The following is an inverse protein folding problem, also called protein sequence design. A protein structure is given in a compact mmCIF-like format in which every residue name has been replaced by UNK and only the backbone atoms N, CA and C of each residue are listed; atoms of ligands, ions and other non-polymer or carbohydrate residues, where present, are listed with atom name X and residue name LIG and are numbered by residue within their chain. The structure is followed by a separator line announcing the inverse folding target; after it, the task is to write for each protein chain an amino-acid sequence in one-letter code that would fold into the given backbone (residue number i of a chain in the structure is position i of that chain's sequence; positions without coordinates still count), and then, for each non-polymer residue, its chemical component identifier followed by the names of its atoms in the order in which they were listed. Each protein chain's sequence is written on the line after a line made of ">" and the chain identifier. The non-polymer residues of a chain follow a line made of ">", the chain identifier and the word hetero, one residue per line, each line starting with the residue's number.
data_IF_855140861180
#
_entry.id   IF_855140861180
#
_cell.length_a   1.000
_cell.length_b   1.000
_cell.length_c   1.000
_cell.angle_alpha   90.00
_cell.angle_beta   90.00
_cell.angle_gamma   90.00
#
_symmetry.space_group_name_H-M   'P 1'
#
loop_
_entity.id
_entity.type
_entity.pdbx_description
1 polymer ?
#
# COMPACT_ATOMS: atom_id res chain seq x y z
N UNK A 1 -8.11 -18.06 -0.44
CA UNK A 1 -7.45 -16.98 0.24
C UNK A 1 -7.84 -16.71 1.59
N UNK A 2 -8.63 -16.82 2.49
CA UNK A 2 -9.12 -17.14 3.82
C UNK A 2 -7.93 -17.77 4.67
N UNK A 3 -7.60 -18.95 3.96
CA UNK A 3 -6.60 -19.65 4.97
C UNK A 3 -5.58 -19.32 4.63
N UNK A 4 -4.71 -18.29 3.47
CA UNK A 4 -3.95 -17.99 3.86
C UNK A 4 -3.61 -16.72 4.33
N UNK A 5 -5.32 -15.94 4.68
CA UNK A 5 -4.83 -14.44 4.81
C UNK A 5 -4.67 -14.91 6.57
N UNK A 6 -5.32 -16.19 7.55
CA UNK A 6 -5.40 -16.99 8.69
C UNK A 6 -3.96 -17.41 8.89
N UNK A 7 -3.62 -17.51 7.95
CA UNK A 7 -1.70 -18.11 8.62
C UNK A 7 -1.14 -17.15 8.56
N UNK A 8 -1.01 -15.72 7.39
CA UNK A 8 -0.03 -14.85 7.12
C UNK A 8 -0.46 -13.85 8.22
N UNK A 9 -1.50 -13.34 8.44
CA UNK A 9 -1.84 -12.23 8.77
C UNK A 9 -2.35 -12.56 10.44
N UNK A 10 -3.15 -13.73 10.78
CA UNK A 10 -3.73 -14.35 11.77
C UNK A 10 -4.98 -13.37 12.56
N UNK A 11 -5.55 -13.46 13.36
CA UNK A 11 -6.33 -13.06 13.76
C UNK A 11 -6.41 -11.64 14.21
N UNK A 12 -4.86 -10.87 14.75
CA UNK A 12 -4.38 -9.78 15.46
C UNK A 12 -3.50 -8.95 14.60
N UNK A 13 -3.61 -9.09 13.43
CA UNK A 13 -2.54 -8.73 12.29
C UNK A 13 -1.04 -8.93 12.94
N UNK A 14 -0.20 -8.75 12.17
CA UNK A 14 1.34 -9.10 12.31
C UNK A 14 1.68 -8.00 13.36
N UNK A 15 2.24 -9.03 14.11
CA UNK A 15 3.17 -8.90 15.66
C UNK A 15 4.23 -7.65 15.41
N UNK A 16 4.26 -6.49 16.10
CA UNK A 16 4.87 -5.07 15.68
C UNK A 16 5.97 -5.09 17.04
N UNK A 17 6.87 -5.79 17.69
CA UNK A 17 7.48 -4.94 19.28
C UNK A 17 8.83 -4.17 18.70
N UNK A 18 8.56 -2.57 19.20
CA UNK A 18 9.91 -1.64 19.25
C UNK A 18 10.62 -1.89 19.71
N UNK A 19 11.98 -1.94 19.50
CA UNK A 19 13.67 -2.04 20.30
C UNK A 19 14.28 -0.81 19.68
N UNK A 20 13.78 0.59 20.47
CA UNK A 20 14.86 0.91 20.28
C UNK A 20 16.23 1.45 21.06
N UNK A 21 17.43 1.44 19.86
CA UNK A 21 18.38 0.85 21.03
C UNK A 21 18.81 2.92 21.83
N UNK A 22 19.36 2.47 22.75
CA UNK A 22 20.00 4.06 23.39
C UNK A 22 21.70 4.03 22.53
N UNK A 23 22.38 4.79 23.16
CA UNK A 23 23.77 5.45 22.14
C UNK A 23 24.74 4.42 23.03
N UNK A 24 24.29 3.41 23.60
CA UNK A 24 25.54 2.40 23.98
C UNK A 24 24.85 1.25 24.00
N UNK A 25 23.79 0.98 22.89
CA UNK A 25 23.07 -0.11 22.06
C UNK A 25 22.07 -0.90 23.11
N UNK A 26 21.73 -0.33 24.27
CA UNK A 26 20.75 -1.07 25.27
C UNK A 26 19.26 -0.98 24.61
N UNK A 27 18.55 -1.79 25.20
CA UNK A 27 17.03 -1.56 24.93
C UNK A 27 16.73 0.35 25.69
N UNK A 28 15.71 0.77 25.24
CA UNK A 28 15.51 1.88 25.77
C UNK A 28 13.83 1.74 25.77
N UNK A 29 13.64 0.62 27.58
CA UNK A 29 12.43 0.70 28.10
C UNK A 29 11.50 1.79 27.65
N UNK A 30 11.45 2.98 27.80
CA UNK A 30 10.32 3.43 28.25
C UNK A 30 10.17 4.33 26.54
N UNK A 31 10.94 4.73 25.36
CA UNK A 31 10.92 5.05 24.51
C UNK A 31 9.93 3.39 23.72
N UNK A 32 10.66 2.26 23.99
CA UNK A 32 10.02 1.50 23.53
C UNK A 32 8.30 1.24 23.89
N UNK A 33 8.09 1.19 24.86
CA UNK A 33 6.36 1.90 25.63
C UNK A 33 5.81 2.76 25.37
N UNK A 34 6.52 3.87 24.93
CA UNK A 34 5.87 4.74 24.21
C UNK A 34 5.76 4.70 22.55
N UNK A 35 6.37 4.22 22.11
CA UNK A 35 5.80 3.57 20.51
C UNK A 35 5.31 2.58 20.42
N UNK A 36 5.09 1.30 21.50
CA UNK A 36 4.20 0.04 21.60
C UNK A 36 2.46 0.89 21.88
N UNK A 37 2.73 1.97 22.85
CA UNK A 37 0.80 2.52 23.03
C UNK A 37 0.71 3.68 21.80
N UNK A 38 1.56 4.59 21.16
CA UNK A 38 1.23 4.62 19.73
C UNK A 38 1.04 4.01 18.06
N UNK A 39 1.43 2.90 18.74
CA UNK A 39 1.22 1.99 17.73
C UNK A 39 -0.24 1.14 17.70
N UNK A 40 -0.35 0.93 19.16
CA UNK A 40 -1.48 0.85 19.50
C UNK A 40 -2.79 1.33 19.30
N UNK A 41 -2.49 2.44 19.58
CA UNK A 41 -3.65 3.49 19.05
C UNK A 41 -3.81 3.74 17.63
N UNK A 42 -3.02 3.97 17.34
CA UNK A 42 -2.53 4.23 15.39
C UNK A 42 -3.79 3.11 15.00
N UNK A 43 -3.14 1.70 15.59
CA UNK A 43 -4.16 0.41 14.94
C UNK A 43 -5.37 0.26 15.22
N UNK A 44 -5.94 1.25 15.37
CA UNK A 44 -7.66 0.88 15.52
C UNK A 44 -7.91 1.53 14.44
N UNK A 45 -7.28 2.78 13.63
CA UNK A 45 -8.02 3.01 12.79
C UNK A 45 -6.79 3.49 11.96
N UNK A 46 -6.01 2.97 11.13
CA UNK A 46 -4.74 3.16 10.43
C UNK A 46 -4.84 4.02 9.33
N UNK A 47 -6.39 3.96 8.71
CA UNK A 47 -6.47 3.94 7.19
C UNK A 47 -7.32 5.27 6.94
N UNK A 48 -6.93 6.25 5.90
CA UNK A 48 -7.53 7.53 5.40
C UNK A 48 -9.37 7.52 5.79
N UNK A 49 -9.73 6.78 4.98
CA UNK A 49 -11.40 6.16 5.77
C UNK A 49 -11.90 6.30 6.91
N UNK A 50 -10.76 5.39 8.00
CA UNK A 50 -11.10 5.07 9.05
C UNK A 50 -11.90 4.30 9.62
N UNK A 51 -12.59 3.11 8.33
CA UNK A 51 -13.46 2.10 8.63
C UNK A 51 -12.66 0.41 9.07
N UNK A 52 -11.30 0.57 8.63
CA UNK A 52 -10.77 -0.50 8.93
C UNK A 52 -9.70 -0.49 10.17
N UNK A 53 -9.95 -1.78 11.37
CA UNK A 53 -8.47 -1.80 12.05
C UNK A 53 -7.52 -2.05 11.44
N UNK A 54 -5.93 -1.94 11.72
CA UNK A 54 -4.78 -2.54 11.41
C UNK A 54 -4.93 -4.29 11.01
N UNK A 55 -5.58 -5.19 11.30
CA UNK A 55 -5.33 -6.46 10.94
C UNK A 55 -6.11 -6.47 10.34
N UNK A 56 -7.43 -5.79 9.85
CA UNK A 56 -8.63 -5.63 8.43
C UNK A 56 -7.93 -5.51 7.33
N UNK A 57 -7.32 -4.53 7.52
CA UNK A 57 -6.40 -3.83 6.57
C UNK A 57 -5.25 -4.70 5.71
N UNK A 58 -4.62 -5.17 6.73
CA UNK A 58 -3.27 -6.21 6.56
C UNK A 58 -4.03 -7.23 5.77
N UNK A 59 -5.41 -7.88 6.57
CA UNK A 59 -5.84 -8.67 5.67
C UNK A 59 -6.45 -8.38 3.72
N UNK A 60 -6.83 -7.51 4.05
CA UNK A 60 -8.16 -6.83 2.69
C UNK A 60 -6.58 -6.53 1.57
N UNK A 61 -5.12 -5.98 2.25
CA UNK A 61 -4.03 -6.01 1.61
C UNK A 61 -3.65 -6.77 0.98
N UNK A 62 -3.35 -7.52 1.67
CA UNK A 62 -2.85 -9.28 1.23
C UNK A 62 -3.61 -10.07 0.64
N UNK A 63 -4.88 -10.23 0.81
CA UNK A 63 -6.14 -10.57 -0.39
C UNK A 63 -6.06 -9.81 -1.45
N UNK A 64 -5.87 -8.53 -1.90
CA UNK A 64 -6.02 -7.98 -3.21
C UNK A 64 -4.57 -8.15 -3.50
N UNK A 65 -3.50 -8.44 -3.15
CA UNK A 65 -2.25 -8.62 -3.83
C UNK A 65 -2.49 -10.25 -4.11
N UNK A 66 -2.89 -11.12 -3.68
CA UNK A 66 -3.04 -12.53 -4.39
C UNK A 66 -4.32 -12.43 -5.05
N UNK A 67 -5.09 -11.79 -5.45
CA UNK A 67 -6.63 -11.71 -6.31
C UNK A 67 -6.37 -10.71 -7.66
N UNK A 68 -5.01 -9.81 -7.65
CA UNK A 68 -4.51 -8.95 -8.60
C UNK A 68 -3.36 -9.26 -9.22
N UNK A 69 -2.08 -9.72 -8.08
CA UNK A 69 -0.93 -9.78 -8.00
C UNK A 69 0.21 -8.78 -7.64
N UNK A 70 -0.63 -7.82 -7.52
CA UNK A 70 -0.03 -6.18 -6.70
C UNK A 70 -1.09 -5.77 -6.35
N UNK A 71 -0.74 -4.49 -5.02
CA UNK A 71 -1.30 -4.01 -4.36
C UNK A 71 -0.33 -2.70 -3.86
N UNK A 72 -1.39 -1.27 -3.91
CA UNK A 72 -0.75 -0.15 -3.97
C UNK A 72 -1.04 0.38 -2.40
N UNK A 73 -0.15 0.99 -1.22
CA UNK A 73 -0.33 1.65 -0.27
C UNK A 73 0.32 3.20 0.01
N UNK A 74 -0.58 4.04 -0.26
CA UNK A 74 0.38 5.39 0.07
C UNK A 74 0.04 5.48 1.44
N UNK A 75 1.85 6.72 1.68
CA UNK A 75 1.56 6.79 3.25
C UNK A 75 1.46 7.98 2.93
N UNK A 76 0.38 8.30 3.78
CA UNK A 76 0.00 9.75 4.04
C UNK A 76 0.07 10.35 5.28
N UNK A 77 1.14 11.67 5.28
CA UNK A 77 1.74 12.19 6.89
C UNK A 77 1.53 13.40 7.17
N UNK A 78 1.15 13.86 8.22
CA UNK A 78 0.87 15.67 8.45
C UNK A 78 -0.23 15.95 8.47
N UNK A 79 -0.51 17.14 8.49
CA UNK A 79 -1.92 18.17 7.80
C UNK A 79 -1.95 17.46 6.16
N UNK A 80 -3.03 17.36 5.84
CA UNK A 80 -3.55 17.83 4.37
C UNK A 80 -4.63 18.49 4.52
N UNK A 81 -5.00 18.89 3.33
CA UNK A 81 -6.52 19.42 3.63
C UNK A 81 -7.36 18.87 3.03
N UNK A 82 -8.28 18.71 4.18
CA UNK A 82 -9.78 18.04 3.56
C UNK A 82 -9.30 16.28 4.38
N UNK A 83 -8.23 15.98 5.01
CA UNK A 83 -8.05 14.41 5.52
C UNK A 83 -7.84 14.95 7.02
N UNK A 84 -8.54 14.07 7.77
CA UNK A 84 -8.34 14.06 9.11
C UNK A 84 -8.36 12.47 9.94
N UNK A 85 -7.03 12.76 10.27
CA UNK A 85 -6.64 11.35 11.10
C UNK A 85 -7.25 10.76 11.94
N UNK A 86 -7.86 9.43 11.88
CA UNK A 86 -8.96 9.01 12.72
C UNK A 86 -7.95 8.89 14.41
N UNK A 87 -6.69 9.06 14.20
CA UNK A 87 -5.97 9.25 15.67
C UNK A 87 -5.06 10.19 16.25
N UNK A 88 -4.97 10.37 16.96
CA UNK A 88 -4.04 11.22 17.65
C UNK A 88 -2.20 11.78 16.47
N UNK A 89 -1.56 10.09 16.13
CA UNK A 89 -1.01 9.71 15.10
C UNK A 89 -1.05 10.42 13.76
N UNK A 90 -0.72 11.75 13.25
CA UNK A 90 -0.80 11.99 12.18
C UNK A 90 -0.13 11.17 11.17
N UNK A 91 -0.49 10.40 10.80
CA UNK A 91 -0.36 9.34 9.74
C UNK A 91 -1.23 8.71 9.37
N UNK A 92 -1.81 8.03 8.54
CA UNK A 92 -2.60 7.37 7.72
C UNK A 92 -2.36 6.89 6.39
N UNK A 93 -2.88 5.10 6.25
CA UNK A 93 -2.42 4.69 4.88
C UNK A 93 -3.39 4.68 4.01
N UNK A 94 -3.33 4.82 2.68
CA UNK A 94 -4.29 5.33 1.29
C UNK A 94 -4.29 3.85 0.79
N UNK A 95 -4.73 2.86 1.25
CA UNK A 95 -4.91 1.84 0.07
C UNK A 95 -5.91 1.70 -0.99
N UNK A 96 -5.26 1.06 -2.26
CA UNK A 96 -5.02 1.64 -3.45
C UNK A 96 -5.19 0.42 -4.29
N UNK A 97 -6.27 -0.56 -4.78
CA UNK A 97 -6.27 -1.88 -5.56
C UNK A 97 -5.63 -1.24 -6.49
N UNK A 98 -5.31 -2.42 -7.59
CA UNK A 98 -4.57 -2.53 -8.86
C UNK A 98 -5.13 -1.35 -9.92
N UNK A 99 -6.49 -0.98 -10.15
CA UNK A 99 -6.86 -0.33 -10.53
C UNK A 99 -6.66 1.09 -10.76
N UNK A 100 -6.48 1.44 -9.55
CA UNK A 100 -6.04 2.93 -9.23
C UNK A 100 -4.83 3.33 -9.82
N UNK A 101 -4.06 2.49 -10.90
CA UNK A 101 -2.89 3.05 -11.44
C UNK A 101 -2.95 2.29 -12.76
N UNK A 102 -3.28 3.07 -13.66
CA UNK A 102 -3.46 2.65 -14.95
C UNK A 102 -2.55 2.24 -15.62
N UNK A 103 -2.91 0.45 -16.04
CA UNK A 103 -2.27 -0.10 -16.44
C UNK A 103 -1.81 0.30 -17.84
N UNK A 104 -2.59 0.69 -18.84
CA UNK A 104 -2.38 1.57 -20.44
C UNK A 104 -1.72 2.81 -20.31
N UNK A 105 -1.14 3.45 -19.33
CA UNK A 105 -0.65 4.47 -19.26
C UNK A 105 0.72 3.95 -19.36
N UNK A 106 1.28 4.75 -21.00
CA UNK A 106 2.64 4.67 -21.47
C UNK A 106 2.83 5.93 -21.85
N UNK A 107 4.25 6.34 -21.17
CA UNK A 107 4.50 7.76 -22.02
C UNK A 107 6.26 7.78 -21.80
N UNK A 108 6.96 8.27 -23.07
CA UNK A 108 8.06 8.66 -23.11
C UNK A 108 8.97 9.93 -23.12
N UNK A 109 7.59 10.90 -23.33
CA UNK A 109 7.85 12.52 -23.20
C UNK A 109 7.73 13.26 -21.85
N UNK A 110 8.86 13.99 -21.45
CA UNK A 110 9.18 14.26 -20.46
C UNK A 110 9.67 13.07 -19.50
N UNK A 111 8.99 12.47 -18.49
CA UNK A 111 9.08 11.56 -17.75
C UNK A 111 8.58 10.10 -18.33
N UNK A 112 9.88 9.54 -18.05
CA UNK A 112 9.22 8.13 -18.56
C UNK A 112 8.17 7.26 -17.54
N UNK A 113 6.90 6.92 -18.57
CA UNK A 113 6.13 6.16 -17.51
C UNK A 113 6.28 5.06 -18.46
N UNK A 114 6.24 4.04 -17.36
CA UNK A 114 5.24 2.49 -17.74
C UNK A 114 4.53 1.43 -17.18
N UNK A 115 3.24 1.57 -17.53
CA UNK A 115 1.93 0.81 -16.87
C UNK A 115 1.61 1.75 -15.94
N UNK A 116 1.64 3.41 -15.79
CA UNK A 116 1.50 4.35 -14.61
C UNK A 116 2.58 4.68 -13.34
N UNK A 117 3.42 3.35 -13.47
CA UNK A 117 4.57 3.76 -12.92
C UNK A 117 5.77 4.65 -12.96
N UNK A 118 6.23 5.84 -12.78
CA UNK A 118 7.51 6.83 -13.28
C UNK A 118 8.92 5.91 -12.95
N UNK A 119 9.43 5.69 -13.98
CA UNK A 119 10.62 5.06 -13.59
C UNK A 119 12.11 6.29 -14.08
N UNK A 120 12.97 5.64 -13.53
CA UNK A 120 14.30 6.62 -13.57
C UNK A 120 14.75 5.48 -14.83
N UNK A 121 15.96 6.21 -15.49
CA UNK A 121 16.99 5.64 -16.61
C UNK A 121 17.33 3.46 -16.22
N UNK A 122 17.75 3.43 -14.80
CA UNK A 122 17.59 2.41 -14.56
C UNK A 122 16.70 1.50 -14.30
N UNK A 123 15.21 2.18 -15.03
CA UNK A 123 13.82 0.93 -14.55
C UNK A 123 13.30 1.11 -13.48
N UNK A 124 14.12 2.05 -12.21
CA UNK A 124 13.49 1.97 -11.06
C UNK A 124 12.25 2.84 -10.65
N UNK A 125 11.19 2.59 -9.92
CA UNK A 125 10.54 3.29 -9.87
C UNK A 125 10.52 4.22 -9.30
N UNK A 126 10.22 6.02 -9.37
CA UNK A 126 10.41 7.24 -8.95
C UNK A 126 8.87 7.64 -8.35
N UNK A 127 8.05 7.05 -8.79
CA UNK A 127 6.69 8.00 -8.58
C UNK A 127 5.59 6.97 -9.55
N UNK A 128 3.88 7.05 -8.95
CA UNK A 128 3.00 6.85 -9.52
C UNK A 128 2.19 7.21 -9.77
N UNK A 129 1.94 7.23 -11.14
CA UNK A 129 0.49 7.99 -11.43
C UNK A 129 -0.85 7.62 -11.28
N UNK A 130 -1.67 8.15 -10.19
CA UNK A 130 -2.69 7.03 -8.94
C UNK A 130 -4.12 7.79 -9.77
N UNK A 131 -5.48 7.33 -9.94
CA UNK A 131 -6.73 7.90 -10.40
C UNK A 131 -6.90 8.79 -9.06
N UNK A 132 -7.47 9.99 -8.68
CA UNK A 132 -8.18 10.15 -7.76
C UNK A 132 -9.22 9.83 -7.07
N UNK A 133 -10.12 9.14 -8.08
CA UNK A 133 -11.12 8.40 -7.71
C UNK A 133 -10.68 6.98 -8.35
N UNK A 134 -11.57 5.86 -7.56
CA UNK A 134 -11.68 4.24 -8.37
C UNK A 134 -12.36 4.56 -9.61
N UNK A 135 -11.63 3.87 -10.54
CA UNK A 135 -12.20 4.01 -11.78
C UNK A 135 -13.60 3.17 -11.84
N UNK A 136 -13.77 2.18 -11.30
CA UNK A 136 -15.46 1.99 -11.26
C UNK A 136 -16.45 2.74 -10.48
N UNK A 137 -15.94 3.92 -10.48
CA UNK A 137 -16.90 4.53 -9.55
C UNK A 137 -18.07 5.45 -10.33
N UNK A 138 -18.90 4.75 -10.97
CA UNK A 138 -19.74 5.49 -11.62
C UNK A 138 -20.53 6.64 -11.53
N UNK A 139 -20.36 7.20 -10.54
CA UNK A 139 -20.53 8.64 -10.28
C UNK A 139 -19.54 9.69 -9.59
N UNK A 140 -18.76 9.19 -10.07
CA UNK A 140 -17.59 10.49 -9.48
C UNK A 140 -16.50 10.11 -10.70
N UNK A 141 -16.39 8.97 -11.55
CA UNK A 141 -15.74 8.75 -12.65
C UNK A 141 -14.87 9.91 -12.95
N UNK A 142 -13.43 10.25 -12.59
CA UNK A 142 -12.45 11.42 -13.80
C UNK A 142 -11.29 10.36 -13.73
N UNK A 143 -10.76 10.52 -14.88
CA UNK A 143 -9.73 10.37 -15.56
C UNK A 143 -8.55 11.27 -15.11
N UNK A 144 -8.63 12.13 -13.76
CA UNK A 144 -7.53 12.95 -13.26
C UNK A 144 -6.86 12.07 -12.34
N UNK A 145 -5.44 12.04 -12.78
CA UNK A 145 -4.88 11.53 -12.08
C UNK A 145 -4.20 12.68 -10.98
N UNK A 146 -3.14 12.04 -9.62
CA UNK A 146 -2.32 12.43 -8.90
C UNK A 146 -1.03 11.56 -8.74
N UNK A 147 0.25 12.78 -8.76
CA UNK A 147 1.19 12.06 -9.18
C UNK A 147 1.68 11.69 -7.18
N UNK A 148 2.21 9.90 -7.16
CA UNK A 148 2.66 10.09 -5.94
C UNK A 148 3.87 9.99 -5.76
N UNK A 149 5.00 9.98 -5.16
CA UNK A 149 6.59 9.65 -4.99
C UNK A 149 6.67 8.34 -4.63
N UNK A 150 7.51 7.50 -5.27
CA UNK A 150 7.95 6.46 -4.68
C UNK A 150 8.15 6.35 -3.15
N UNK A 151 8.70 7.32 -2.60
CA UNK A 151 9.02 6.84 -1.20
C UNK A 151 7.68 7.55 0.11
N UNK A 152 6.52 7.68 -0.97
CA UNK A 152 5.44 7.78 0.07
C UNK A 152 4.26 6.39 -0.75
N UNK A 153 4.74 5.62 -1.67
CA UNK A 153 4.25 4.36 -2.14
C UNK A 153 4.83 3.16 -1.31
N UNK A 154 4.05 2.51 -0.50
CA UNK A 154 4.72 0.82 -0.47
C UNK A 154 3.82 0.15 -1.82
N UNK A 155 4.61 -0.62 -2.83
CA UNK A 155 3.96 -1.26 -3.85
C UNK A 155 4.33 -2.72 -3.89
N UNK A 156 3.35 -3.67 -3.24
CA UNK A 156 3.60 -5.12 -2.85
C UNK A 156 2.92 -6.05 -4.25
N UNK A 157 3.72 -6.27 -5.03
CA UNK A 157 3.66 -6.89 -6.56
C UNK A 157 4.25 -8.70 -6.34
N UNK A 158 3.18 -9.87 -6.63
CA UNK A 158 3.62 -10.78 -7.53
C UNK A 158 4.67 -10.40 -8.53
N UNK A 159 5.88 -10.42 -8.68
CA UNK A 159 6.42 -10.52 -9.82
C UNK A 159 7.24 -12.15 -10.47
N UNK A 160 7.61 -12.71 -11.06
CA UNK A 160 7.28 -13.76 -11.77
C UNK A 160 9.04 -13.07 -12.86
N UNK A 161 9.29 -12.16 -13.42
CA UNK A 161 9.92 -11.71 -14.47
C UNK A 161 11.20 -10.53 -13.76
N UNK A 162 12.71 -10.63 -13.97
CA UNK A 162 13.06 -9.76 -14.14
C UNK A 162 12.87 -8.65 -14.77
N UNK A 163 12.95 -7.22 -14.10
CA UNK A 163 12.19 -5.75 -14.66
C UNK A 163 10.81 -5.86 -14.85
N UNK A 164 10.10 -6.72 -14.11
CA UNK A 164 8.99 -6.38 -14.28
C UNK A 164 7.97 -5.50 -13.47
N UNK A 165 7.40 -4.61 -13.70
CA UNK A 165 7.20 -3.66 -12.85
C UNK A 165 6.08 -4.00 -12.51
N UNK A 166 4.78 -4.41 -12.62
CA UNK A 166 3.35 -4.77 -12.27
C UNK A 166 3.19 -6.32 -11.76
N UNK A 167 2.39 -6.34 -10.72
CA UNK A 167 2.34 -7.88 -10.37
C UNK A 167 1.42 -8.33 -11.59
N UNK A 168 1.38 -10.07 -11.14
CA UNK A 168 0.32 -11.34 -11.70
C UNK A 168 -0.31 -11.80 -10.74
N UNK A 169 -1.56 -12.15 -10.65
CA UNK A 169 -2.24 -12.58 -10.34
C UNK A 169 -2.11 -13.88 -10.01
N UNK A 170 -1.71 -14.27 -8.26
CA UNK A 170 -1.99 -15.73 -8.47
C UNK A 170 -2.93 -16.80 -9.30
N UNK A 171 -3.81 -16.12 -9.21
CA UNK A 171 -4.87 -17.61 -9.95
C UNK A 171 -4.74 -17.62 -11.48
N UNK A 172 -3.96 -16.26 -12.22
CA UNK A 172 -3.70 -16.46 -13.28
C UNK A 172 -3.13 -17.17 -13.76
N UNK A 173 -2.68 -18.62 -13.81
CA UNK A 173 -2.15 -19.91 -13.96
C UNK A 173 -3.87 -21.15 -13.87
N UNK A 174 -4.41 -20.51 -13.37
CA UNK A 174 -5.85 -21.27 -13.29
C UNK A 174 -6.61 -20.80 -14.36
N UNK A 175 -6.95 -19.35 -14.61
CA UNK A 175 -7.56 -18.77 -15.14
C UNK A 175 -7.82 -19.44 -16.70
N UNK A 176 -6.49 -19.76 -16.89
CA UNK A 176 -6.10 -20.22 -18.32
C UNK A 176 -6.28 -21.14 -18.73
N UNK A 177 -6.66 -22.37 -17.32
CA UNK A 177 -6.41 -23.77 -17.08
C UNK A 177 -8.19 -24.01 -17.73
N UNK A 178 -8.81 -23.33 -17.27
CA UNK A 178 -10.57 -23.42 -17.18
C UNK A 178 -11.50 -23.00 -18.58
N UNK A 179 -11.08 -22.02 -19.61
CA UNK A 179 -11.16 -21.91 -20.96
C UNK A 179 -10.52 -22.66 -21.60
#
# INVERSE_FOLDING_TARGET
>A
FDKMEDRVIGAHGIHVEPQPLDLEGNLHSDFAGKLSALWAEWSVRPEVTGMFTRPEAERLLLRSALRDGEVFTQLVRGKLPGLQHSTSVPFSLEMLEADFVPFNLNSTAGQQVRQGIIVNDWGRPVGYRVYKYHPANMTRFSAELKTVSAENMLHLAQRKRLHQLRGISLIHGVITRLS
#
